data_IF_690939905111
#
_entry.id   IF_690939905111
#
_cell.length_a   1.000
_cell.length_b   1.000
_cell.length_c   1.000
_cell.angle_alpha   90.00
_cell.angle_beta   90.00
_cell.angle_gamma   90.00
#
_symmetry.space_group_name_H-M   'P 1'
#
loop_
_entity.id
_entity.type
_entity.pdbx_description
1 polymer ?
#
# COMPACT_ATOMS: atom_id res chain seq x y z
N UNK A 1 8.48 -0.09 -21.04
CA UNK A 1 7.89 0.82 -21.45
C UNK A 1 6.76 1.38 -19.91
N UNK A 2 6.30 0.60 -19.27
CA UNK A 2 5.31 0.96 -17.88
C UNK A 2 6.27 1.79 -17.08
N UNK A 3 7.49 0.87 -16.97
CA UNK A 3 8.51 1.53 -14.97
C UNK A 3 8.63 2.79 -15.90
N UNK A 4 9.34 2.84 -16.65
CA UNK A 4 9.33 4.23 -17.57
C UNK A 4 8.53 5.38 -17.86
N UNK A 5 7.36 4.75 -17.19
CA UNK A 5 6.13 6.03 -17.62
C UNK A 5 6.33 6.39 -19.29
N UNK A 6 7.07 5.51 -19.86
CA UNK A 6 6.48 6.05 -21.36
C UNK A 6 5.15 5.51 -22.45
N UNK A 7 4.04 6.87 -21.67
CA UNK A 7 2.98 6.42 -22.27
C UNK A 7 2.48 5.81 -23.59
N UNK A 8 3.10 6.65 -24.85
CA UNK A 8 2.52 7.06 -26.14
C UNK A 8 3.18 5.06 -26.63
N UNK A 9 4.44 4.95 -26.13
CA UNK A 9 4.85 3.12 -26.43
C UNK A 9 3.87 2.41 -25.58
N UNK A 10 3.22 2.46 -24.35
CA UNK A 10 2.37 1.49 -23.83
C UNK A 10 1.60 1.38 -24.47
N UNK A 11 0.38 2.87 -25.00
CA UNK A 11 -0.43 2.53 -26.05
C UNK A 11 -0.25 1.97 -27.41
N UNK A 12 0.78 1.91 -27.71
CA UNK A 12 1.16 1.31 -29.41
C UNK A 12 1.35 -0.35 -28.65
N UNK A 13 2.04 -0.41 -27.69
CA UNK A 13 2.45 -2.24 -27.87
C UNK A 13 0.91 -2.94 -27.17
N UNK A 14 -0.07 -2.15 -26.74
CA UNK A 14 -0.94 -2.48 -26.07
C UNK A 14 -2.12 -2.77 -26.90
N UNK A 15 -1.97 -2.25 -28.41
CA UNK A 15 -2.71 -2.51 -29.22
C UNK A 15 -2.57 -3.19 -30.35
N UNK A 16 -1.32 -4.02 -30.05
CA UNK A 16 -0.53 -5.14 -30.86
C UNK A 16 -1.06 -6.40 -30.33
N UNK A 17 -2.09 -7.02 -30.98
CA UNK A 17 -2.51 -8.75 -30.07
C UNK A 17 -1.38 -9.65 -30.19
N UNK A 18 0.17 -8.84 -30.20
CA UNK A 18 0.95 -10.38 -30.34
C UNK A 18 1.94 -10.14 -28.63
N UNK A 19 1.08 -8.73 -28.25
CA UNK A 19 1.72 -8.77 -26.99
C UNK A 19 1.06 -8.71 -25.71
N UNK A 20 1.29 -9.52 -24.69
CA UNK A 20 0.40 -10.30 -22.95
C UNK A 20 1.16 -8.81 -22.60
N UNK A 21 0.04 -8.09 -21.87
CA UNK A 21 0.14 -7.56 -21.16
C UNK A 21 -0.15 -8.07 -19.03
N UNK A 22 -0.44 -8.86 -19.24
CA UNK A 22 -0.72 -9.92 -18.18
C UNK A 22 1.04 -11.20 -17.74
N UNK A 23 1.88 -11.11 -18.58
CA UNK A 23 2.88 -11.37 -18.58
C UNK A 23 3.72 -11.17 -17.52
N UNK A 24 4.80 -12.24 -16.77
CA UNK A 24 5.13 -12.21 -15.59
C UNK A 24 4.28 -11.41 -14.13
N UNK A 25 2.91 -12.40 -14.14
CA UNK A 25 1.80 -11.63 -13.38
C UNK A 25 1.69 -10.12 -13.00
N UNK A 26 1.48 -10.10 -14.27
CA UNK A 26 1.10 -8.43 -14.47
C UNK A 26 1.98 -7.46 -14.10
N UNK A 27 3.86 -7.72 -14.35
CA UNK A 27 4.58 -7.15 -14.17
C UNK A 27 4.67 -5.76 -14.68
N UNK A 28 3.93 -4.98 -15.72
CA UNK A 28 4.04 -4.19 -16.51
C UNK A 28 2.73 -2.79 -15.68
N UNK A 29 1.78 -3.60 -15.10
CA UNK A 29 1.20 -2.34 -14.09
C UNK A 29 1.87 -2.48 -12.53
N UNK A 30 2.35 -3.56 -12.30
CA UNK A 30 3.03 -3.72 -10.65
C UNK A 30 4.34 -2.05 -10.90
N UNK A 31 5.30 -2.41 -12.15
CA UNK A 31 6.01 -1.32 -12.76
C UNK A 31 5.58 -0.35 -12.43
N UNK A 32 4.68 0.14 -13.37
CA UNK A 32 3.56 1.48 -13.24
C UNK A 32 3.82 1.93 -12.10
N UNK A 33 3.26 1.09 -11.01
CA UNK A 33 2.44 1.29 -10.24
C UNK A 33 3.57 1.92 -8.88
N UNK A 34 4.50 0.96 -8.79
CA UNK A 34 5.99 1.20 -8.04
C UNK A 34 6.38 2.44 -8.41
N UNK A 35 6.13 3.11 -9.65
CA UNK A 35 7.01 4.25 -10.19
C UNK A 35 5.77 5.53 -9.87
N UNK A 36 4.71 5.44 -10.27
CA UNK A 36 3.62 6.65 -10.26
C UNK A 36 3.15 6.99 -11.29
N UNK A 37 3.78 6.26 -12.18
CA UNK A 37 3.07 6.37 -13.39
C UNK A 37 1.34 6.21 -14.14
N UNK A 38 0.71 7.28 -13.39
CA UNK A 38 -0.83 7.38 -12.48
C UNK A 38 -1.57 7.01 -14.70
N UNK A 39 -0.98 7.56 -15.54
CA UNK A 39 -1.81 7.37 -16.81
C UNK A 39 -1.19 6.26 -17.71
N UNK A 40 -0.14 5.48 -17.25
CA UNK A 40 0.38 4.07 -17.71
C UNK A 40 -0.69 3.42 -16.85
N UNK A 41 -1.30 3.16 -15.37
CA UNK A 41 -1.73 2.95 -14.89
C UNK A 41 -3.43 2.93 -15.64
N UNK A 42 -3.39 3.88 -15.91
CA UNK A 42 -4.96 4.22 -16.40
C UNK A 42 -5.18 3.27 -17.35
N UNK A 43 -4.19 3.56 -18.41
CA UNK A 43 -4.19 2.84 -19.44
C UNK A 43 -3.79 1.54 -19.75
N UNK A 44 -3.57 1.21 -18.40
CA UNK A 44 -3.09 -0.68 -18.48
C UNK A 44 -4.52 -1.29 -17.56
N UNK A 45 -5.22 -0.95 -16.47
CA UNK A 45 -6.62 -1.17 -15.99
C UNK A 45 -7.51 -1.32 -16.81
N UNK A 46 -7.50 -0.28 -17.94
CA UNK A 46 -8.61 -0.40 -18.92
C UNK A 46 -9.11 -1.35 -19.93
N UNK A 47 -7.26 -1.69 -20.12
CA UNK A 47 -6.91 -3.36 -20.56
C UNK A 47 -7.58 -4.32 -20.25
N UNK A 48 -8.95 -4.84 -20.41
CA UNK A 48 -9.36 -6.42 -19.79
C UNK A 48 -8.40 -7.67 -19.81
N UNK A 49 -7.19 -7.16 -20.35
CA UNK A 49 -6.12 -8.31 -20.44
C UNK A 49 -5.43 -8.30 -18.97
N UNK A 50 -5.28 -7.24 -18.15
CA UNK A 50 -4.31 -6.76 -17.06
C UNK A 50 -5.92 -7.32 -15.79
N UNK A 51 -4.90 -8.01 -14.85
CA UNK A 51 -5.19 -7.92 -13.51
C UNK A 51 -4.64 -7.36 -12.86
N UNK A 52 -5.03 -6.18 -11.98
CA UNK A 52 -4.52 -5.77 -10.83
C UNK A 52 -3.74 -6.15 -9.43
N UNK A 53 -4.78 -7.11 -9.42
CA UNK A 53 -4.78 -8.64 -8.24
C UNK A 53 -4.06 -9.36 -8.39
N UNK A 54 -3.24 -9.61 -8.98
CA UNK A 54 -1.94 -10.76 -9.29
C UNK A 54 -1.12 -10.36 -8.47
N UNK A 55 -0.07 -11.42 -8.29
CA UNK A 55 0.84 -11.48 -7.08
C UNK A 55 0.66 -10.82 -6.03
N UNK A 56 -0.73 -11.29 -5.43
CA UNK A 56 -1.61 -10.85 -3.89
C UNK A 56 -1.45 -9.18 -4.13
N UNK A 57 -1.76 -9.24 -5.06
CA UNK A 57 -2.40 -7.46 -4.87
C UNK A 57 -0.69 -6.25 -5.41
N UNK A 58 -0.07 -6.52 -5.69
CA UNK A 58 1.20 -6.22 -5.58
C UNK A 58 0.99 -4.74 -6.03
N UNK A 59 0.54 -4.55 -7.09
CA UNK A 59 0.35 -2.91 -7.44
C UNK A 59 0.05 -2.23 -6.68
N UNK A 60 -1.12 -2.22 -5.59
CA UNK A 60 -1.55 -1.40 -4.68
C UNK A 60 -0.64 -1.33 -3.46
N UNK A 61 -0.23 -2.69 -3.29
CA UNK A 61 1.23 -2.78 -2.30
C UNK A 61 2.10 -2.00 -2.52
N UNK A 62 2.84 -1.60 -3.83
CA UNK A 62 3.62 -1.16 -4.25
C UNK A 62 3.62 0.25 -4.46
N UNK A 63 2.62 1.00 -5.11
CA UNK A 63 1.99 2.19 -5.48
C UNK A 63 1.91 2.67 -3.14
N UNK A 64 1.10 1.92 -2.37
CA UNK A 64 1.41 2.55 -0.83
C UNK A 64 2.67 2.93 -0.21
N UNK A 65 3.79 1.75 -0.30
CA UNK A 65 5.30 1.64 -0.40
C UNK A 65 5.41 3.00 -0.31
N UNK A 66 5.17 3.32 -1.88
CA UNK A 66 5.93 4.66 -2.37
C UNK A 66 5.54 5.49 -2.38
N UNK A 67 4.10 6.12 -1.90
CA UNK A 67 3.83 7.04 -1.57
C UNK A 67 2.72 7.92 -2.66
N UNK A 68 2.78 6.83 -3.81
CA UNK A 68 2.07 7.34 -4.42
C UNK A 68 -0.03 7.58 -5.03
N UNK A 69 0.18 8.31 -4.00
CA UNK A 69 -1.48 8.59 -4.13
C UNK A 69 -2.25 8.88 -4.44
N UNK A 70 -2.20 9.19 -5.97
CA UNK A 70 -3.19 9.30 -7.20
C UNK A 70 -3.58 8.17 -7.13
N UNK A 71 -2.15 7.62 -7.64
CA UNK A 71 -1.95 5.94 -8.38
C UNK A 71 -3.07 4.62 -7.04
N UNK A 72 -2.78 5.26 -5.67
CA UNK A 72 -3.35 4.23 -4.53
C UNK A 72 -4.91 4.63 -4.77
N UNK A 73 -5.23 5.74 -4.66
CA UNK A 73 -7.29 6.37 -5.11
C UNK A 73 -7.33 5.86 -6.33
N UNK A 74 -6.74 5.38 -7.33
CA UNK A 74 -6.98 4.88 -8.77
C UNK A 74 -7.51 3.32 -8.86
N UNK A 75 -6.10 2.76 -7.79
CA UNK A 75 -6.58 1.37 -7.66
C UNK A 75 -7.65 0.90 -6.00
N UNK A 76 -7.49 1.72 -5.55
CA UNK A 76 -8.67 1.38 -4.45
C UNK A 76 -10.12 1.70 -5.22
N UNK A 77 -10.35 2.77 -6.15
CA UNK A 77 -11.58 2.90 -7.07
C UNK A 77 -11.53 1.03 -8.19
N UNK A 78 -10.47 0.80 -8.16
CA UNK A 78 -10.99 -0.57 -8.99
C UNK A 78 -11.82 -2.04 -8.15
N UNK A 79 -12.85 -2.35 -8.60
CA UNK A 79 -13.13 -3.48 -8.24
C UNK A 79 -12.68 -4.81 -7.53
N UNK A 80 -11.69 -4.71 -8.98
CA UNK A 80 -10.52 -6.00 -8.74
C UNK A 80 -9.54 -6.07 -8.30
N UNK A 81 -9.07 -4.65 -7.19
CA UNK A 81 -8.33 -4.36 -6.20
C UNK A 81 -8.68 -4.99 -4.90
N UNK A 82 -8.07 -5.42 -4.10
CA UNK A 82 -8.19 -5.86 -2.54
C UNK A 82 -6.89 -4.83 -1.82
N UNK A 83 -7.06 -3.85 -0.97
CA UNK A 83 -6.08 -3.50 0.05
C UNK A 83 -5.56 -4.37 0.91
N UNK A 84 -7.03 -5.23 1.80
CA UNK A 84 -6.95 -5.95 2.64
C UNK A 84 -5.95 -7.13 2.45
N UNK A 85 -5.48 -7.70 0.78
CA UNK A 85 -4.93 -9.23 0.62
C UNK A 85 -3.27 -9.19 1.44
N UNK A 86 -3.19 -10.34 1.59
CA UNK A 86 -1.61 -10.78 2.00
C UNK A 86 -1.70 -9.75 3.33
N UNK A 87 -2.66 -10.44 4.17
CA UNK A 87 -2.77 -10.15 5.73
C UNK A 87 -2.64 -8.27 5.63
N UNK A 88 -3.51 -7.86 5.02
CA UNK A 88 -3.63 -5.87 4.53
C UNK A 88 -2.05 -5.85 4.35
N UNK A 89 -1.21 -5.77 4.05
CA UNK A 89 0.11 -5.59 4.01
C UNK A 89 0.52 -4.52 3.11
N UNK A 90 -0.62 -3.57 2.26
CA UNK A 90 -0.63 -2.40 1.64
C UNK A 90 -0.14 -1.29 2.98
N UNK A 91 -1.37 -1.46 3.70
CA UNK A 91 -1.20 -0.70 5.08
C UNK A 91 -0.38 -0.75 5.96
N UNK A 92 0.21 -2.51 6.33
CA UNK A 92 1.64 -2.13 6.99
C UNK A 92 3.05 -1.59 6.25
N UNK A 93 3.13 -1.61 5.05
CA UNK A 93 4.22 -1.05 4.25
C UNK A 93 3.78 0.93 4.39
N UNK A 94 2.70 1.14 4.40
CA UNK A 94 2.66 2.68 4.23
C UNK A 94 2.96 3.35 5.77
N UNK A 95 2.05 2.19 7.20
CA UNK A 95 2.87 2.51 8.21
C UNK A 95 4.32 2.80 8.71
N UNK A 96 4.74 1.75 7.85
CA UNK A 96 6.24 1.28 8.15
C UNK A 96 7.41 2.68 7.48
N UNK A 97 6.50 3.05 6.20
CA UNK A 97 7.27 4.38 5.82
C UNK A 97 7.29 5.75 6.33
N UNK A 98 5.80 5.85 6.66
CA UNK A 98 5.34 7.23 7.16
C UNK A 98 4.63 8.22 6.47
N UNK A 99 3.66 7.23 5.28
CA UNK A 99 3.13 7.78 4.67
C UNK A 99 1.71 8.11 4.74
N UNK A 100 1.27 9.24 5.83
CA UNK A 100 0.31 9.39 6.09
C UNK A 100 -0.80 9.50 5.49
N UNK A 101 -0.55 10.04 4.28
CA UNK A 101 -1.96 10.48 3.45
C UNK A 101 -2.44 9.36 3.16
N UNK A 102 -1.87 8.56 2.79
CA UNK A 102 -1.63 6.83 2.49
C UNK A 102 -2.25 5.90 3.49
N UNK A 103 -1.93 6.00 4.34
CA UNK A 103 -2.82 5.39 5.41
C UNK A 103 -4.19 6.00 5.96
N UNK A 104 -3.98 7.61 5.56
CA UNK A 104 -5.36 7.38 5.89
C UNK A 104 -6.52 7.31 4.86
N UNK A 105 -5.86 7.06 3.93
CA UNK A 105 -6.57 6.67 2.40
C UNK A 105 -7.07 4.88 2.03
N UNK A 106 -6.13 4.12 3.05
CA UNK A 106 -6.26 3.24 3.18
C UNK A 106 -7.71 2.70 4.48
N UNK A 107 -7.53 3.49 5.57
CA UNK A 107 -8.05 3.56 6.88
C UNK A 107 -9.74 3.83 6.78
N UNK A 108 -9.36 4.17 5.46
CA UNK A 108 -10.89 5.59 4.94
C UNK A 108 -11.69 3.72 4.04
N UNK A 109 -11.20 3.08 3.81
CA UNK A 109 -11.62 1.78 2.88
C UNK A 109 -11.89 0.44 4.11
N UNK A 110 -13.12 0.19 3.74
CA UNK A 110 -13.42 -0.66 4.71
C UNK A 110 -12.89 -1.74 4.43
N UNK A 111 -12.43 -2.66 3.53
CA UNK A 111 -11.61 -3.90 2.99
C UNK A 111 -10.70 -3.61 3.73
N UNK A 112 -10.18 -2.86 4.28
CA UNK A 112 -8.72 -2.67 5.02
C UNK A 112 -8.69 -2.75 6.85
N UNK A 113 -8.86 -3.78 7.23
CA UNK A 113 -8.11 -4.08 8.54
C UNK A 113 -6.94 -3.36 9.52
N UNK A 114 -6.50 -2.49 9.75
CA UNK A 114 -5.37 -2.03 10.27
C UNK A 114 -4.94 -2.65 11.79
N UNK A 115 -5.93 -3.79 12.02
CA UNK A 115 -5.27 -4.10 13.66
C UNK A 115 -4.82 -5.94 12.87
N UNK A 116 -5.25 -6.34 11.64
CA UNK A 116 -4.45 -7.87 10.83
C UNK A 116 -3.41 -8.29 11.33
N UNK A 117 -2.85 -9.21 11.46
CA UNK A 117 -1.49 -9.81 11.88
C UNK A 117 -0.85 -9.67 12.60
N UNK A 118 -1.87 -8.92 14.25
CA UNK A 118 -1.28 -9.09 15.42
C UNK A 118 -1.16 -7.53 15.40
N UNK A 119 -1.87 -6.83 14.66
CA UNK A 119 -1.70 -5.34 14.90
C UNK A 119 -0.27 -4.98 14.18
N UNK A 120 0.24 -5.52 13.15
CA UNK A 120 1.86 -5.15 12.60
C UNK A 120 2.05 -3.42 12.19
N UNK A 121 0.50 -3.16 11.50
CA UNK A 121 0.84 -1.57 10.74
C UNK A 121 1.25 -0.65 12.43
N UNK A 122 0.49 -0.64 13.51
CA UNK A 122 1.36 0.10 14.69
C UNK A 122 2.65 -0.24 14.86
N UNK A 123 3.24 -1.89 15.22
CA UNK A 123 3.87 -2.20 15.67
C UNK A 123 5.18 -1.90 14.40
N UNK A 124 5.29 -1.59 13.58
CA UNK A 124 6.08 -0.80 12.29
C UNK A 124 5.89 0.48 12.14
N UNK A 125 4.70 1.00 12.50
CA UNK A 125 5.19 2.25 12.74
C UNK A 125 5.66 3.47 14.53
N UNK A 126 5.44 2.02 15.32
CA UNK A 126 6.20 2.49 15.96
C UNK A 126 7.67 2.05 16.02
N UNK A 127 7.87 1.45 15.75
CA UNK A 127 9.38 0.63 15.52
C UNK A 127 10.50 2.10 14.75
N UNK A 128 9.85 2.59 13.99
CA UNK A 128 10.57 3.45 12.92
C UNK A 128 10.23 4.98 13.72
N UNK A 129 9.31 4.95 14.50
CA UNK A 129 8.99 6.63 15.11
C UNK A 129 8.05 7.49 14.28
N UNK A 130 7.08 6.97 13.67
CA UNK A 130 6.21 7.61 12.74
C UNK A 130 4.98 8.01 13.68
N UNK A 131 5.53 9.24 14.79
CA UNK A 131 4.48 9.58 15.54
C UNK A 131 2.85 9.85 15.32
N UNK A 132 3.01 11.17 14.24
CA UNK A 132 1.69 11.71 13.37
C UNK A 132 0.73 9.92 12.85
N UNK A 133 1.67 9.00 12.26
CA UNK A 133 1.24 7.54 11.71
C UNK A 133 0.25 6.90 13.04
N UNK A 134 1.68 6.44 14.23
CA UNK A 134 0.77 6.21 15.33
C UNK A 134 -0.44 6.90 16.09
N UNK A 135 -0.66 7.89 15.80
CA UNK A 135 -1.17 8.97 16.90
C UNK A 135 -3.02 8.41 15.62
N UNK A 136 -2.57 8.81 14.39
CA UNK A 136 -3.62 8.28 13.32
C UNK A 136 -4.09 6.48 13.35
N UNK A 137 -3.33 5.71 13.72
CA UNK A 137 -3.70 4.16 14.21
C UNK A 137 -4.82 3.94 15.08
N UNK A 138 -4.17 5.14 16.33
CA UNK A 138 -4.63 5.13 17.74
C UNK A 138 -6.29 5.68 17.62
N UNK A 139 -6.26 6.24 16.58
CA UNK A 139 -7.91 6.98 16.68
C UNK A 139 -8.94 6.00 16.00
N UNK A 140 -8.31 4.90 15.47
CA UNK A 140 -9.16 3.84 14.89
C UNK A 140 -9.33 2.59 15.81
N UNK A 141 -10.48 2.11 15.82
CA UNK A 141 -10.90 1.76 17.23
C UNK A 141 -10.76 -0.01 17.03
N UNK A 142 -10.29 -0.34 15.86
CA UNK A 142 -9.80 -1.73 15.48
C UNK A 142 -8.20 -2.01 15.91
N UNK A 143 -7.63 -0.93 16.28
CA UNK A 143 -6.33 -1.00 16.81
C UNK A 143 -6.00 -0.84 18.18
N UNK A 144 -5.45 -2.47 18.34
CA UNK A 144 -4.86 -3.01 19.94
C UNK A 144 -3.41 -2.79 20.01
N UNK A 145 -2.72 -1.57 20.51
CA UNK A 145 -1.61 -0.95 20.78
C UNK A 145 -1.11 -1.77 21.64
N UNK A 146 -1.80 -2.73 22.69
CA UNK A 146 -1.35 -4.12 23.17
C UNK A 146 -0.77 -5.31 23.12
N UNK A 147 -1.29 -5.33 21.47
CA UNK A 147 -1.13 -7.26 20.89
C UNK A 147 0.26 -7.78 20.98
N UNK A 148 0.35 -8.35 21.13
CA UNK A 148 1.84 -9.63 20.64
C UNK A 148 2.40 -8.95 22.53
N UNK A 149 1.98 -8.68 23.06
CA UNK A 149 2.47 -8.44 24.37
C UNK A 149 3.28 -7.17 24.90
N UNK A 150 2.49 -6.40 24.46
CA UNK A 150 2.64 -4.85 24.05
C UNK A 150 4.05 -4.42 23.00
N UNK A 151 4.15 -5.24 22.26
CA UNK A 151 5.18 -5.38 20.84
C UNK A 151 5.88 -3.84 20.46
N UNK A 152 4.41 -3.04 20.75
CA UNK A 152 4.48 -1.73 19.64
C UNK A 152 5.78 -0.73 20.36
N UNK A 153 5.14 -0.43 21.97
CA UNK A 153 5.81 0.00 22.67
C UNK A 153 6.75 -0.07 22.98
N UNK A 154 7.51 -1.52 23.21
CA UNK A 154 8.86 -2.44 23.22
C UNK A 154 9.41 -1.90 22.20
N UNK A 155 8.91 -1.72 20.70
CA UNK A 155 9.71 -1.61 19.65
C UNK A 155 10.13 0.01 20.00
N UNK A 156 9.51 0.59 19.96
CA UNK A 156 9.16 2.53 20.09
C UNK A 156 10.45 2.29 21.36
N UNK A 157 10.32 1.69 22.94
CA UNK A 157 11.27 1.87 23.54
C UNK A 157 12.73 1.44 23.43
N UNK A 158 12.83 0.26 22.30
CA UNK A 158 13.82 -0.58 22.19
C UNK A 158 15.00 1.06 21.07
N UNK A 159 14.32 1.81 20.41
CA UNK A 159 14.92 2.86 19.03
C UNK A 159 14.55 4.04 19.96
N UNK A 160 14.43 4.27 21.12
CA UNK A 160 14.27 5.89 21.71
C UNK A 160 13.02 6.61 21.55
N UNK A 161 12.26 5.99 20.15
CA UNK A 161 11.30 7.07 20.21
C UNK A 161 9.84 7.42 21.16
N UNK A 162 10.76 8.37 21.91
CA UNK A 162 10.15 9.21 22.98
C UNK A 162 8.71 9.71 22.87
N UNK A 163 8.23 10.28 21.94
CA UNK A 163 6.97 10.53 21.35
C UNK A 163 6.02 9.74 21.25
N UNK A 164 6.47 8.37 20.79
CA UNK A 164 5.50 6.99 20.04
C UNK A 164 5.06 6.60 21.40
N UNK A 165 6.56 6.52 22.62
CA UNK A 165 6.12 6.13 23.74
C UNK A 165 5.34 6.61 24.81
N UNK A 166 5.21 7.88 24.78
CA UNK A 166 4.27 8.52 25.19
C UNK A 166 3.21 8.35 24.90
N UNK A 167 2.81 8.15 23.52
CA UNK A 167 1.61 7.70 23.27
C UNK A 167 1.13 6.62 23.43
N UNK A 168 1.61 5.39 23.37
CA UNK A 168 1.23 4.09 24.04
C UNK A 168 1.15 3.77 25.17
N UNK A 169 1.86 4.72 26.37
CA UNK A 169 1.26 4.53 27.80
C UNK A 169 0.10 4.57 28.34
#
# INVERSE_FOLDING_TARGET
>A
ASQNGRIEVVKLLLADSRVDPSACDNNSIRLACKNGHIEVVKLLLADSRVDPSAYFNDAVRLACENSHIEVVKLLLSDSRVDPGAYDNYAIRLACRNGHIEVVKLLLADCRVDPGAFDNYAIQWASDKGHTDVVKLLLADSRVDPSAYSNYAIRLACKNGHIEVVKLLL
#
